data_IF_372109950301
#
_entry.id   IF_372109950301
#
_cell.length_a   1.000
_cell.length_b   1.000
_cell.length_c   1.000
_cell.angle_alpha   90.00
_cell.angle_beta   90.00
_cell.angle_gamma   90.00
#
_symmetry.space_group_name_H-M   'P 1'
#
loop_
_entity.id
_entity.type
_entity.pdbx_description
1 polymer ?
#
# COMPACT_ATOMS: atom_id res chain seq x y z
N UNK A 1 -31.31 -8.35 0.17
CA UNK A 1 -31.86 -6.98 -0.85
C UNK A 1 -30.73 -6.77 -1.05
N UNK A 2 -29.87 -7.01 -2.76
CA UNK A 2 -28.36 -7.02 -2.84
C UNK A 2 -28.42 -5.56 -3.02
N UNK A 3 -27.32 -5.07 -2.02
CA UNK A 3 -26.83 -3.64 -1.66
C UNK A 3 -26.48 -2.81 -3.00
N UNK A 4 -26.71 -1.63 -3.47
CA UNK A 4 -26.56 -1.17 -4.59
C UNK A 4 -24.68 -1.02 -4.52
N UNK A 5 -23.90 -1.66 -5.43
CA UNK A 5 -22.40 -1.09 -5.43
C UNK A 5 -22.44 0.34 -5.36
N UNK A 6 -21.67 0.89 -4.54
CA UNK A 6 -20.86 1.99 -4.20
C UNK A 6 -20.49 2.44 -5.28
N UNK A 7 -19.96 4.00 -6.22
CA UNK A 7 -19.09 4.03 -7.08
C UNK A 7 -17.97 4.35 -6.94
N UNK A 8 -16.72 4.28 -6.99
CA UNK A 8 -15.40 5.12 -6.53
C UNK A 8 -15.46 6.25 -5.76
N UNK A 9 -15.85 6.93 -6.04
CA UNK A 9 -16.56 8.32 -5.66
C UNK A 9 -16.67 8.23 -4.17
N UNK A 10 -18.37 7.32 -4.15
CA UNK A 10 -18.85 7.05 -3.33
C UNK A 10 -18.19 6.16 -2.09
N UNK A 11 -17.11 5.19 -2.17
CA UNK A 11 -16.26 4.47 -1.57
C UNK A 11 -15.57 5.05 -1.37
N UNK A 12 -14.81 6.31 -1.89
CA UNK A 12 -13.34 6.57 -1.53
C UNK A 12 -14.26 7.99 0.19
N UNK A 13 -15.11 8.23 0.01
CA UNK A 13 -16.16 9.48 0.44
C UNK A 13 -16.34 8.40 2.06
N UNK A 14 -16.72 6.99 1.29
CA UNK A 14 -16.94 6.20 2.93
C UNK A 14 -16.07 5.88 3.32
N UNK A 15 -14.97 5.25 3.02
CA UNK A 15 -13.43 5.32 3.95
C UNK A 15 -12.85 6.89 4.63
N UNK A 16 -13.36 7.86 4.19
CA UNK A 16 -12.23 8.87 4.84
C UNK A 16 -13.25 9.02 5.63
N UNK A 17 -15.20 9.20 5.70
CA UNK A 17 -15.94 8.88 6.95
C UNK A 17 -15.30 8.42 7.80
N UNK A 18 -15.16 6.69 7.31
CA UNK A 18 -15.03 6.06 8.64
C UNK A 18 -13.18 6.01 8.69
N UNK A 19 -12.36 6.39 8.41
CA UNK A 19 -10.87 6.71 8.96
C UNK A 19 -11.04 7.65 10.08
N UNK A 20 -11.99 8.81 9.33
CA UNK A 20 -12.43 9.96 10.47
C UNK A 20 -12.53 9.89 11.64
N UNK A 21 -13.75 8.74 11.83
CA UNK A 21 -14.54 8.24 13.09
C UNK A 21 -13.56 7.32 13.80
N UNK A 22 -12.59 6.19 12.94
CA UNK A 22 -11.84 5.66 14.22
C UNK A 22 -10.54 6.17 14.35
N UNK A 23 -9.74 6.89 13.63
CA UNK A 23 -8.74 7.55 13.51
C UNK A 23 -8.84 9.34 13.99
N UNK A 24 -9.74 9.98 14.97
CA UNK A 24 -9.90 11.16 14.87
C UNK A 24 -8.56 12.39 14.72
N UNK A 25 -7.93 11.74 15.49
CA UNK A 25 -6.28 12.32 15.40
C UNK A 25 -5.46 12.68 14.33
N UNK A 26 -6.18 11.58 12.99
CA UNK A 26 -5.29 11.63 11.69
C UNK A 26 -5.68 11.90 10.64
N UNK A 27 -5.28 13.15 9.86
CA UNK A 27 -5.57 13.87 8.30
C UNK A 27 -5.77 13.08 7.57
N UNK A 28 -6.64 12.78 6.79
CA UNK A 28 -7.15 11.93 5.62
C UNK A 28 -7.82 12.67 4.63
N UNK A 29 -7.24 12.99 3.18
CA UNK A 29 -7.87 13.68 2.37
C UNK A 29 -8.29 13.22 0.95
N UNK A 30 -9.55 13.53 0.43
CA UNK A 30 -9.65 13.10 -0.53
C UNK A 30 -8.52 13.61 -1.86
N UNK A 31 -8.29 12.79 -2.82
CA UNK A 31 -7.35 13.03 -4.03
C UNK A 31 -8.37 13.16 -5.01
N UNK A 32 -7.94 13.54 -6.17
CA UNK A 32 -8.84 13.55 -7.40
C UNK A 32 -8.44 12.44 -8.27
N UNK A 33 -7.97 11.42 -7.52
CA UNK A 33 -8.15 9.95 -7.98
C UNK A 33 -9.27 8.87 -7.10
N UNK A 34 -9.69 8.85 -7.42
CA UNK A 34 -10.76 8.64 -6.53
C UNK A 34 -10.72 6.77 -6.07
N UNK A 35 -9.83 6.23 -6.49
CA UNK A 35 -8.85 5.49 -5.51
C UNK A 35 -7.82 5.58 -5.34
N UNK A 36 -7.69 6.83 -4.65
CA UNK A 36 -6.67 7.24 -3.55
C UNK A 36 -7.03 8.10 -2.71
N UNK A 37 -6.31 7.86 -1.23
CA UNK A 37 -6.79 9.05 -0.11
C UNK A 37 -5.74 9.72 -0.11
N UNK A 38 -4.90 10.65 0.16
CA UNK A 38 -3.98 10.95 0.76
C UNK A 38 -3.87 11.45 2.46
N UNK A 39 -2.95 11.13 3.02
CA UNK A 39 -2.37 11.35 4.56
C UNK A 39 -0.74 11.69 4.81
N UNK A 40 -0.71 12.69 5.01
CA UNK A 40 0.77 13.39 4.83
C UNK A 40 1.45 13.52 3.53
N UNK A 41 2.75 12.42 3.71
CA UNK A 41 2.89 12.87 2.61
C UNK A 41 3.33 11.36 1.74
N UNK A 42 2.10 10.60 2.65
CA UNK A 42 1.79 9.06 2.09
C UNK A 42 0.31 9.43 0.72
N UNK A 43 0.74 8.66 -0.09
CA UNK A 43 -0.71 8.27 -1.21
C UNK A 43 -1.01 6.63 -0.98
N UNK A 44 -2.42 7.00 -0.49
CA UNK A 44 -3.10 5.06 0.18
C UNK A 44 -4.12 5.10 -0.88
N UNK A 45 -3.35 3.50 -2.09
CA UNK A 45 -4.42 3.14 -2.67
C UNK A 45 -5.55 2.46 -2.27
N UNK A 46 -6.87 2.51 -2.84
CA UNK A 46 -7.72 1.63 -2.76
C UNK A 46 -8.36 0.65 -3.70
N UNK A 47 -7.42 0.45 -4.67
CA UNK A 47 -8.26 -0.48 -5.35
C UNK A 47 -8.19 -1.72 -4.68
N UNK A 48 -7.55 -2.01 -3.95
CA UNK A 48 -7.45 -3.71 -3.57
C UNK A 48 -8.46 -3.77 -2.80
N UNK A 49 -8.63 -3.14 -1.62
CA UNK A 49 -10.19 -3.07 -0.68
C UNK A 49 -11.64 -2.58 -1.29
N UNK A 50 -11.16 -1.94 -2.43
CA UNK A 50 -12.83 -1.45 -3.61
C UNK A 50 -12.90 -2.89 -4.50
N UNK A 51 -11.84 -3.97 -5.20
CA UNK A 51 -12.28 -5.05 -5.65
C UNK A 51 -12.41 -5.85 -4.58
N UNK A 52 -12.20 -6.24 -3.76
CA UNK A 52 -12.56 -6.94 -2.44
C UNK A 52 -14.40 -7.17 -2.50
N UNK A 53 -14.63 -5.50 -1.82
CA UNK A 53 -15.45 -4.93 -1.75
C UNK A 53 -16.40 -5.29 -2.86
N UNK A 54 -16.32 -5.20 -4.23
CA UNK A 54 -17.01 -5.61 -5.06
C UNK A 54 -17.16 -6.83 -5.38
N UNK A 55 -16.14 -8.06 -5.32
CA UNK A 55 -15.99 -9.57 -5.60
C UNK A 55 -16.63 -10.43 -4.52
N UNK A 56 -16.60 -9.79 -2.78
CA UNK A 56 -16.61 -10.83 -2.00
C UNK A 56 -17.99 -10.92 -1.03
N UNK A 57 -18.98 -9.69 -2.04
CA UNK A 57 -20.38 -8.96 -1.47
C UNK A 57 -20.19 -8.84 0.08
N UNK A 58 -19.15 -8.33 0.45
CA UNK A 58 -19.24 -7.97 1.88
C UNK A 58 -20.40 -7.45 2.40
N UNK A 59 -20.98 -7.76 3.94
CA UNK A 59 -21.55 -6.96 4.47
C UNK A 59 -21.12 -5.83 5.22
N UNK A 60 -21.99 -4.40 4.91
CA UNK A 60 -21.31 -3.22 5.36
C UNK A 60 -20.23 -3.56 6.67
N UNK A 61 -20.83 -4.18 7.64
CA UNK A 61 -19.93 -4.04 8.60
C UNK A 61 -18.13 -4.96 8.41
N UNK A 62 -18.88 -6.11 7.54
CA UNK A 62 -17.28 -6.77 7.45
C UNK A 62 -16.58 -6.31 6.35
N UNK A 63 -17.09 -5.34 5.47
CA UNK A 63 -16.96 -4.10 4.48
C UNK A 63 -15.99 -2.58 5.86
N UNK A 64 -16.54 -2.50 6.71
CA UNK A 64 -15.88 -1.47 7.03
C UNK A 64 -14.48 -1.91 8.57
N UNK A 65 -15.05 -3.30 8.56
CA UNK A 65 -13.74 -3.93 9.69
C UNK A 65 -12.76 -4.44 9.16
N UNK A 66 -12.87 -4.22 7.62
CA UNK A 66 -11.68 -5.05 6.57
C UNK A 66 -11.05 -3.74 6.49
N UNK A 67 -11.59 -2.51 6.33
CA UNK A 67 -11.03 -1.04 5.91
C UNK A 67 -10.10 -0.81 7.07
N UNK A 68 -11.04 -1.14 8.19
CA UNK A 68 -10.07 -0.73 9.82
C UNK A 68 -8.66 -1.50 9.57
N UNK A 69 -8.70 -2.31 9.37
CA UNK A 69 -7.80 -3.43 9.94
C UNK A 69 -6.71 -2.96 8.89
N UNK A 70 -6.96 -2.38 7.55
CA UNK A 70 -5.95 -2.66 6.31
C UNK A 70 -5.49 -0.96 7.13
N UNK A 71 -5.99 0.18 7.15
CA UNK A 71 -5.45 1.00 7.13
C UNK A 71 -4.76 1.24 8.88
N UNK A 72 -5.26 0.33 9.67
CA UNK A 72 -4.52 -0.20 11.67
C UNK A 72 -3.15 -0.78 10.53
N UNK A 73 -2.69 -1.56 9.55
CA UNK A 73 -1.77 -2.11 9.41
C UNK A 73 -0.60 -1.15 8.67
N UNK A 74 -1.20 -0.16 7.99
CA UNK A 74 -0.86 0.89 7.08
C UNK A 74 0.11 1.52 8.04
N UNK A 75 -0.77 2.42 9.16
CA UNK A 75 -0.66 3.17 9.84
C UNK A 75 0.28 3.09 10.74
N UNK A 76 0.32 1.72 11.43
CA UNK A 76 1.04 1.07 12.14
C UNK A 76 3.08 1.34 11.28
N UNK A 77 2.46 1.29 10.33
CA UNK A 77 4.14 1.09 9.55
C UNK A 77 4.47 2.29 9.03
N UNK A 78 3.44 3.12 8.51
CA UNK A 78 4.18 5.09 8.35
C UNK A 78 4.35 5.34 10.22
N UNK A 79 3.74 5.33 10.67
CA UNK A 79 4.12 5.68 12.67
C UNK A 79 5.55 4.98 12.60
N UNK A 80 6.35 4.26 11.85
CA UNK A 80 8.03 4.13 12.37
C UNK A 80 8.57 4.87 10.98
N UNK A 81 7.64 6.38 10.22
CA UNK A 81 8.76 6.93 9.14
C UNK A 81 9.13 7.76 10.16
N UNK A 82 9.24 8.13 11.76
CA UNK A 82 10.16 8.25 12.91
C UNK A 82 11.24 7.61 12.93
N UNK A 83 11.56 6.04 13.18
CA UNK A 83 12.56 5.51 12.71
C UNK A 83 12.68 4.86 11.74
N UNK A 84 13.06 4.82 10.55
CA UNK A 84 13.78 4.29 9.13
C UNK A 84 14.99 3.66 9.88
N UNK A 85 14.66 2.46 10.45
CA UNK A 85 16.08 1.48 11.08
C UNK A 85 17.16 1.90 9.99
N UNK A 86 18.06 2.86 10.07
CA UNK A 86 19.03 2.69 9.48
C UNK A 86 19.88 2.11 9.52
N UNK A 87 20.05 1.12 8.75
CA UNK A 87 21.04 0.00 8.93
C UNK A 87 22.04 0.29 8.19
N UNK A 88 23.07 0.00 9.43
CA UNK A 88 24.24 0.28 8.40
C UNK A 88 24.71 -0.70 8.12
N UNK A 89 25.88 -0.32 7.00
CA UNK A 89 26.28 -1.54 6.13
C UNK A 89 26.77 -3.00 6.61
N UNK A 90 27.53 -2.58 7.81
CA UNK A 90 27.98 -3.90 8.93
C UNK A 90 26.61 -4.42 9.14
N UNK A 91 25.72 -4.22 9.09
CA UNK A 91 24.35 -4.83 9.43
C UNK A 91 23.07 -5.54 7.93
N UNK A 92 23.78 -4.55 6.83
CA UNK A 92 23.10 -4.58 6.25
C UNK A 92 23.59 -6.14 5.10
N UNK A 93 25.15 -6.07 4.81
CA UNK A 93 25.96 -6.90 4.16
C UNK A 93 25.88 -8.63 4.02
N UNK A 94 24.62 -8.91 5.27
CA UNK A 94 24.69 -10.28 5.89
C UNK A 94 23.23 -10.33 5.28
N UNK A 95 22.66 -9.60 4.81
CA UNK A 95 21.22 -9.78 4.54
C UNK A 95 21.55 -9.18 2.90
N UNK A 96 22.21 -8.95 2.22
CA UNK A 96 22.49 -8.44 1.05
C UNK A 96 22.34 -9.93 -0.05
N UNK A 97 21.11 -10.29 -0.58
CA UNK A 97 21.00 -11.08 -1.63
C UNK A 97 20.91 -10.52 -2.98
N UNK A 98 21.53 -11.53 -3.73
CA UNK A 98 21.32 -11.60 -5.26
C UNK A 98 20.05 -12.53 -5.84
N UNK A 99 19.46 -11.65 -6.85
CA UNK A 99 17.89 -12.08 -7.40
C UNK A 99 17.76 -11.79 -8.57
N UNK A 100 17.36 -12.77 -9.12
CA UNK A 100 17.18 -13.33 -10.62
C UNK A 100 15.30 -12.43 -10.63
N UNK A 101 15.33 -11.39 -11.80
CA UNK A 101 14.52 -10.69 -12.03
C UNK A 101 14.46 -10.42 -13.71
N UNK A 102 13.03 -10.02 -14.07
CA UNK A 102 13.18 -9.71 -15.71
C UNK A 102 13.47 -8.56 -16.01
N UNK A 103 14.01 -8.26 -17.01
CA UNK A 103 14.86 -7.42 -17.29
C UNK A 103 13.58 -5.74 -17.14
N UNK A 104 12.43 -6.27 -17.34
CA UNK A 104 11.31 -5.60 -17.35
C UNK A 104 11.35 -4.09 -15.43
N UNK A 105 12.12 -4.77 -15.07
CA UNK A 105 11.75 -4.72 -13.81
C UNK A 105 12.94 -3.51 -13.26
N UNK A 106 13.89 -3.25 -13.77
CA UNK A 106 14.90 -1.59 -13.86
C UNK A 106 14.22 -0.66 -14.18
N UNK A 107 12.84 -0.86 -14.94
CA UNK A 107 12.11 0.65 -15.29
C UNK A 107 11.17 0.70 -13.54
N UNK A 108 11.10 0.16 -12.72
CA UNK A 108 10.02 0.05 -11.97
C UNK A 108 10.57 0.58 -10.47
N UNK A 109 11.77 0.00 -10.37
CA UNK A 109 12.17 0.64 -8.87
C UNK A 109 13.64 0.90 -9.33
N UNK A 110 14.76 1.77 -8.62
CA UNK A 110 15.93 2.14 -8.80
C UNK A 110 16.65 1.00 -8.00
N UNK A 111 16.88 0.38 -8.21
CA UNK A 111 17.60 -0.93 -7.31
C UNK A 111 19.06 -1.18 -8.22
N UNK A 112 19.97 -1.39 -7.47
CA UNK A 112 21.59 -1.98 -7.99
C UNK A 112 21.43 -3.29 -8.89
N UNK A 113 21.49 -3.26 -10.11
CA UNK A 113 21.34 -4.42 -10.88
C UNK A 113 22.34 -4.59 -12.24
N UNK A 114 22.52 -6.08 -12.53
CA UNK A 114 23.60 -6.68 -13.61
C UNK A 114 22.58 -7.60 -14.46
N UNK A 115 23.32 -7.42 -15.41
CA UNK A 115 22.01 -8.02 -17.05
C UNK A 115 22.87 -9.17 -16.45
N UNK A 116 22.42 -10.31 -16.61
CA UNK A 116 22.48 -11.71 -16.77
C UNK A 116 22.66 -12.40 -18.34
N UNK A 117 21.54 -12.13 -18.81
CA UNK A 117 20.80 -12.17 -20.24
C UNK A 117 19.85 -10.96 -20.71
N UNK A 118 19.74 -11.35 -22.25
CA UNK A 118 18.62 -9.97 -22.92
C UNK A 118 17.53 -9.80 -22.16
N UNK A 119 17.16 -11.11 -21.16
CA UNK A 119 15.53 -10.98 -20.54
C UNK A 119 15.81 -10.95 -18.89
N UNK A 120 16.75 -11.20 -18.07
CA UNK A 120 17.32 -11.60 -17.09
C UNK A 120 18.30 -10.96 -16.63
N UNK A 121 17.93 -10.56 -15.27
CA UNK A 121 18.75 -10.20 -14.63
C UNK A 121 19.36 -10.33 -12.91
N UNK A 122 20.41 -9.60 -12.71
CA UNK A 122 20.78 -9.85 -11.22
C UNK A 122 20.51 -8.87 -10.71
N UNK A 123 19.24 -8.57 -9.76
CA UNK A 123 19.23 -7.30 -8.91
C UNK A 123 19.85 -7.35 -7.35
N UNK A 124 20.61 -6.76 -6.71
CA UNK A 124 20.73 -6.82 -5.36
C UNK A 124 19.56 -5.99 -4.62
N UNK A 125 19.45 -6.98 -3.38
CA UNK A 125 18.01 -7.11 -2.35
C UNK A 125 18.44 -6.84 -1.64
N UNK A 126 18.41 -6.11 -0.34
CA UNK A 126 18.50 -6.78 1.31
C UNK A 126 16.90 -7.12 1.80
N UNK A 127 16.72 -8.46 2.62
CA UNK A 127 15.65 -9.06 3.06
C UNK A 127 15.50 -8.48 4.76
#
# INVERSE_FOLDING_TARGET
>A
MTEKLMTPEEYQRHVLLLLTAIFPEKYFEATDDPMVIAYQSARLGLDNLYTAYQRDQLTPKERDEHIEAHFSGILANLNVEGDVEVMTWAEAQTKVLLQLMPASHRQMVPLIHYPLTADVEIGVVID
#
